data_IF_505634892642
#
_entry.id   IF_505634892642
#
_cell.length_a   1.000
_cell.length_b   1.000
_cell.length_c   1.000
_cell.angle_alpha   90.00
_cell.angle_beta   90.00
_cell.angle_gamma   90.00
#
_symmetry.space_group_name_H-M   'P 1'
#
loop_
_entity.id
_entity.type
_entity.pdbx_description
1 polymer ?
#
# COMPACT_ATOMS: atom_id res chain seq x y z
N UNK A 1 -26.24 -7.28 8.97
CA UNK A 1 -25.50 -6.12 9.78
C UNK A 1 -25.18 -5.05 9.02
N UNK A 2 -25.01 -3.96 9.37
CA UNK A 2 -24.73 -2.85 8.29
C UNK A 2 -23.02 -2.82 7.70
N UNK A 3 -23.29 -2.68 6.13
CA UNK A 3 -21.96 -2.94 5.54
C UNK A 3 -20.59 -2.16 5.88
N UNK A 4 -21.11 -0.91 6.41
CA UNK A 4 -20.68 0.50 6.73
C UNK A 4 -19.57 -0.09 8.33
N UNK A 5 -20.73 -0.45 8.79
CA UNK A 5 -20.02 -1.06 10.54
C UNK A 5 -19.17 -1.80 10.06
N UNK A 6 -19.44 -2.82 9.39
CA UNK A 6 -18.56 -4.59 9.10
C UNK A 6 -17.59 -3.95 8.77
N UNK A 7 -16.98 -2.89 7.29
CA UNK A 7 -15.93 -2.10 6.95
C UNK A 7 -14.72 -1.19 8.24
N UNK A 8 -15.60 -0.93 9.12
CA UNK A 8 -15.10 0.05 10.24
C UNK A 8 -14.80 -1.11 11.11
N UNK A 9 -15.09 -2.26 11.54
CA UNK A 9 -14.51 -3.09 12.08
C UNK A 9 -13.42 -4.12 12.08
N UNK A 10 -13.42 -3.85 10.27
CA UNK A 10 -12.12 -4.92 9.87
C UNK A 10 -10.60 -3.65 10.01
N UNK A 11 -11.18 -2.45 9.61
CA UNK A 11 -10.01 -1.51 10.62
C UNK A 11 -9.86 -1.44 11.76
N UNK A 12 -10.72 -1.23 12.80
CA UNK A 12 -10.28 -1.75 14.06
C UNK A 12 -9.60 -3.13 14.12
N UNK A 13 -9.76 -4.09 13.58
CA UNK A 13 -9.44 -5.41 13.85
C UNK A 13 -8.17 -5.95 13.04
N UNK A 14 -7.76 -5.50 11.90
CA UNK A 14 -6.92 -5.75 11.21
C UNK A 14 -5.70 -4.76 10.72
N UNK A 15 -6.00 -3.51 10.98
CA UNK A 15 -5.35 -2.21 10.60
C UNK A 15 -5.11 -1.05 12.04
N UNK A 16 -5.18 -1.62 12.95
CA UNK A 16 -4.93 -0.71 14.11
C UNK A 16 -3.58 -1.50 14.41
N UNK A 17 -2.85 -0.26 15.61
CA UNK A 17 -1.72 -0.50 16.02
C UNK A 17 -0.19 0.24 15.67
N UNK A 18 0.67 0.06 16.19
CA UNK A 18 1.74 0.80 15.80
C UNK A 18 2.75 0.05 14.97
N UNK A 19 3.22 0.57 13.82
CA UNK A 19 3.62 0.17 12.46
C UNK A 19 4.70 0.74 12.61
N UNK A 20 6.09 0.14 12.70
CA UNK A 20 7.48 0.53 12.32
C UNK A 20 7.77 0.35 10.76
N UNK A 21 8.14 1.26 10.20
CA UNK A 21 8.84 0.97 9.11
C UNK A 21 9.87 2.24 8.46
N UNK A 22 10.36 1.82 7.08
CA UNK A 22 11.13 3.26 6.47
C UNK A 22 10.34 2.99 5.44
N UNK A 23 9.45 4.08 5.47
CA UNK A 23 8.74 5.34 4.30
C UNK A 23 10.10 5.74 3.29
N UNK A 24 9.97 5.47 2.29
CA UNK A 24 10.97 5.86 0.80
C UNK A 24 9.96 6.30 0.01
N UNK A 25 10.34 7.59 -0.61
CA UNK A 25 9.86 8.08 -1.61
C UNK A 25 10.61 8.25 -3.51
N UNK A 26 10.09 7.97 -4.16
CA UNK A 26 10.69 7.00 -5.40
C UNK A 26 10.26 8.53 -6.41
N UNK A 27 11.38 8.69 -7.35
CA UNK A 27 10.85 9.92 -8.62
C UNK A 27 9.94 8.42 -9.53
N UNK A 28 9.66 9.14 -10.82
CA UNK A 28 9.12 8.07 -11.78
C UNK A 28 9.59 7.55 -12.57
N UNK A 29 10.93 7.66 -12.36
CA UNK A 29 12.11 6.45 -13.03
C UNK A 29 12.54 5.23 -11.99
N UNK A 30 11.85 5.46 -10.53
CA UNK A 30 12.12 4.34 -9.86
C UNK A 30 13.86 5.03 -8.68
N UNK A 31 14.38 5.97 -9.21
CA UNK A 31 15.07 6.20 -8.08
C UNK A 31 15.02 7.11 -6.60
N UNK A 32 15.51 6.63 -5.48
CA UNK A 32 15.12 7.04 -4.38
C UNK A 32 15.46 8.91 -4.22
N UNK A 33 14.71 9.59 -3.80
CA UNK A 33 14.53 10.89 -3.30
C UNK A 33 15.02 10.96 -2.04
N UNK A 34 14.09 10.12 -1.15
CA UNK A 34 14.37 10.33 0.28
C UNK A 34 13.90 8.93 1.33
N UNK A 35 14.55 8.62 2.19
CA UNK A 35 14.26 7.76 3.40
C UNK A 35 14.03 7.85 4.85
N UNK A 36 12.86 8.05 5.39
CA UNK A 36 12.66 7.79 6.89
C UNK A 36 12.15 7.23 7.82
N UNK A 37 12.32 6.53 8.73
CA UNK A 37 11.85 5.93 9.64
C UNK A 37 10.34 6.56 10.67
N UNK A 38 9.62 5.61 9.95
CA UNK A 38 7.86 6.35 10.73
C UNK A 38 7.70 4.85 11.32
N UNK A 39 6.81 5.82 12.79
CA UNK A 39 5.94 5.19 13.20
C UNK A 39 4.88 5.41 13.44
N UNK A 40 3.89 4.68 12.49
CA UNK A 40 2.85 5.20 11.78
C UNK A 40 1.17 4.34 13.11
N UNK A 41 0.96 5.28 13.42
CA UNK A 41 -0.09 4.38 14.76
C UNK A 41 -1.36 4.73 14.85
N UNK A 42 -1.95 3.74 14.62
CA UNK A 42 -3.87 3.75 14.45
C UNK A 42 -4.21 3.09 15.87
N UNK A 43 -4.59 4.01 17.12
CA UNK A 43 -4.76 3.74 17.73
C UNK A 43 -6.60 3.63 18.20
N UNK A 44 -7.63 2.84 18.43
CA UNK A 44 -8.61 2.55 18.88
C UNK A 44 -8.74 2.72 20.18
N UNK A 45 -9.93 3.75 20.27
CA UNK A 45 -10.44 3.79 21.54
C UNK A 45 -10.76 2.13 22.09
N UNK A 46 -11.30 1.86 23.77
CA UNK A 46 -11.53 0.93 24.10
C UNK A 46 -12.88 0.04 23.24
N UNK A 47 -13.48 1.05 23.30
CA UNK A 47 -15.12 0.62 22.48
C UNK A 47 -14.61 0.50 20.95
N UNK A 48 -13.77 0.94 20.01
CA UNK A 48 -13.48 0.74 18.61
C UNK A 48 -14.66 2.07 18.35
N UNK A 49 -14.79 3.03 19.06
CA UNK A 49 -15.69 4.05 18.26
C UNK A 49 -15.01 5.11 17.71
N UNK A 50 -13.78 5.26 18.25
CA UNK A 50 -12.63 6.17 17.35
C UNK A 50 -11.15 5.63 16.97
N UNK A 51 -10.74 5.88 16.42
CA UNK A 51 -9.61 5.62 15.92
C UNK A 51 -8.64 6.61 15.95
N UNK A 52 -7.52 6.95 16.76
CA UNK A 52 -6.53 7.91 17.00
C UNK A 52 -5.26 7.71 15.84
N UNK A 53 -5.11 8.45 14.96
CA UNK A 53 -4.14 8.45 13.87
C UNK A 53 -2.86 9.72 14.02
N UNK A 54 -1.70 8.99 14.55
CA UNK A 54 -0.43 9.91 14.71
C UNK A 54 0.60 9.15 13.67
N UNK A 55 1.56 10.03 12.88
CA UNK A 55 2.56 9.43 12.43
C UNK A 55 3.90 10.24 13.39
N UNK A 56 4.87 9.05 13.33
CA UNK A 56 6.48 9.51 14.15
C UNK A 56 7.44 9.52 13.46
N UNK A 57 7.91 10.70 12.85
CA UNK A 57 8.91 10.56 11.63
C UNK A 57 10.43 11.02 12.20
N UNK A 58 11.19 10.10 12.00
CA UNK A 58 13.03 10.57 12.08
C UNK A 58 13.46 10.43 10.70
N UNK A 59 14.01 12.01 10.25
CA UNK A 59 14.64 11.68 9.25
C UNK A 59 16.22 11.27 9.28
N UNK A 60 17.03 11.51 8.22
CA UNK A 60 18.57 10.88 8.04
C UNK A 60 18.85 12.01 8.86
N UNK A 61 18.99 13.29 8.62
CA UNK A 61 19.65 14.70 9.94
C UNK A 61 19.19 14.48 11.12
N UNK A 62 18.74 13.40 11.73
CA UNK A 62 18.29 12.87 13.17
C UNK A 62 16.81 14.35 13.55
N UNK A 63 16.57 15.37 12.39
CA UNK A 63 15.43 15.68 12.73
C UNK A 63 13.87 14.72 13.07
N UNK A 64 13.06 14.93 14.63
CA UNK A 64 12.04 14.50 14.57
C UNK A 64 10.67 15.14 13.84
N UNK A 65 9.50 14.91 13.90
CA UNK A 65 8.40 15.33 13.76
C UNK A 65 6.72 14.37 14.06
N UNK A 66 6.30 14.43 14.79
CA UNK A 66 4.86 13.90 14.96
C UNK A 66 4.03 14.47 14.27
N UNK A 67 3.93 13.89 13.46
CA UNK A 67 1.77 14.56 12.84
C UNK A 67 0.97 13.74 12.88
N UNK A 68 -0.47 14.34 13.50
CA UNK A 68 -1.50 14.16 14.45
C UNK A 68 -2.50 14.22 13.22
N UNK A 69 -3.35 13.55 13.18
CA UNK A 69 -4.30 13.56 12.12
C UNK A 69 -6.11 13.73 12.54
N UNK A 70 -6.91 13.89 12.26
CA UNK A 70 -8.30 14.05 12.67
C UNK A 70 -8.53 12.72 13.22
N UNK A 71 -9.10 12.51 14.16
CA UNK A 71 -9.52 10.81 14.79
C UNK A 71 -10.70 10.55 13.66
N UNK A 72 -10.72 8.96 12.95
CA UNK A 72 -11.83 8.63 12.52
C UNK A 72 -12.65 8.55 13.80
N UNK A 73 -13.77 8.29 13.39
CA UNK A 73 -15.01 8.08 14.24
C UNK A 73 -15.89 7.16 13.78
N UNK A 74 -16.78 6.00 13.98
CA UNK A 74 -17.77 5.35 13.18
C UNK A 74 -18.68 5.61 12.55
N UNK A 75 -19.12 5.20 11.72
CA UNK A 75 -18.93 4.20 11.15
C UNK A 75 -18.32 4.70 9.55
N UNK A 76 -17.84 5.81 9.96
CA UNK A 76 -17.38 6.11 8.69
C UNK A 76 -15.88 6.51 8.37
N UNK A 77 -15.36 5.58 7.61
CA UNK A 77 -14.40 5.68 6.62
C UNK A 77 -14.07 5.65 5.56
N UNK A 78 -13.61 6.15 4.71
CA UNK A 78 -13.11 6.68 3.26
C UNK A 78 -12.52 5.51 2.69
N UNK A 79 -11.80 5.03 3.52
CA UNK A 79 -10.74 3.72 3.16
C UNK A 79 -11.78 2.38 2.75
N UNK A 80 -11.36 1.44 1.68
CA UNK A 80 -11.85 -0.12 2.15
C UNK A 80 -11.74 -0.69 2.25
N UNK A 81 -11.64 -1.57 3.26
CA UNK A 81 -11.25 -2.91 3.81
C UNK A 81 -11.29 -3.98 3.71
N UNK A 82 -10.71 -4.90 3.13
CA UNK A 82 -10.21 -6.58 3.24
C UNK A 82 -9.74 -7.02 4.28
N UNK A 83 -9.69 -8.45 4.32
CA UNK A 83 -8.70 -8.77 5.66
C UNK A 83 -7.13 -8.90 5.66
N UNK A 84 -6.77 -8.98 4.51
CA UNK A 84 -5.64 -8.84 3.96
C UNK A 84 -4.85 -7.32 3.06
N UNK A 85 -5.83 -6.68 2.97
CA UNK A 85 -5.57 -5.60 2.69
C UNK A 85 -6.55 -4.10 2.39
N UNK A 86 -6.05 -3.00 2.39
CA UNK A 86 -6.94 -2.00 2.78
C UNK A 86 -6.37 -0.93 1.19
N UNK A 87 -7.38 0.04 0.70
CA UNK A 87 -6.98 0.96 -0.13
C UNK A 87 -7.85 2.29 0.50
N UNK A 88 -7.35 3.36 0.51
CA UNK A 88 -7.42 4.68 0.43
C UNK A 88 -6.78 5.28 -0.74
N UNK A 89 -7.99 6.63 -1.15
CA UNK A 89 -7.52 7.77 -2.32
C UNK A 89 -8.38 8.30 -3.46
N UNK A 90 -8.23 9.21 -3.90
CA UNK A 90 -8.83 9.88 -5.08
C UNK A 90 -9.60 8.98 -5.75
N UNK A 91 -11.31 9.17 -5.46
CA UNK A 91 -12.72 8.28 -6.03
C UNK A 91 -12.90 9.05 -7.21
N UNK A 92 -11.88 9.85 -8.01
CA UNK A 92 -12.09 10.84 -9.12
C UNK A 92 -11.23 11.46 -9.55
N UNK A 93 -10.81 11.51 -10.93
CA UNK A 93 -9.82 12.69 -11.38
C UNK A 93 -10.24 14.05 -11.58
N UNK A 94 -9.81 14.77 -10.99
CA UNK A 94 -10.77 16.72 -11.43
C UNK A 94 -9.59 17.48 -11.42
N UNK A 95 -10.36 18.18 -12.13
CA UNK A 95 -8.75 19.28 -12.70
C UNK A 95 -8.62 20.09 -11.11
N UNK A 96 -7.90 20.78 -11.77
CA UNK A 96 -7.08 21.55 -10.80
C UNK A 96 -6.82 20.53 -9.41
N UNK A 97 -6.90 19.19 -9.20
CA UNK A 97 -6.67 18.73 -7.74
C UNK A 97 -5.39 17.60 -7.98
N UNK A 98 -4.94 17.52 -6.87
CA UNK A 98 -3.73 15.91 -7.06
C UNK A 98 -4.87 14.73 -7.10
N UNK A 99 -4.35 13.91 -7.56
CA UNK A 99 -4.95 12.60 -7.43
C UNK A 99 -3.86 11.61 -6.56
N UNK A 100 -4.36 10.78 -6.24
CA UNK A 100 -3.44 9.47 -5.21
C UNK A 100 -4.02 8.41 -5.46
N UNK A 101 -3.89 7.31 -5.14
CA UNK A 101 -3.99 6.02 -4.64
C UNK A 101 -2.83 5.32 -3.70
N UNK A 102 -3.58 5.11 -2.48
CA UNK A 102 -2.91 4.13 -1.41
C UNK A 102 -3.34 2.66 -1.58
N UNK A 103 -2.53 2.35 -1.33
CA UNK A 103 -2.93 0.45 -1.68
C UNK A 103 -1.64 -0.20 -0.54
N UNK A 104 -2.73 -0.51 0.67
CA UNK A 104 -2.15 -1.54 1.81
C UNK A 104 -2.22 -2.88 1.53
N UNK A 105 -1.37 -3.87 1.47
CA UNK A 105 -1.49 -5.09 1.65
C UNK A 105 -0.72 -6.33 3.03
N UNK A 106 -1.80 -6.57 3.66
CA UNK A 106 -1.25 -7.69 4.85
C UNK A 106 -0.90 -8.43 5.00
N UNK A 107 -0.19 -8.93 5.56
CA UNK A 107 0.30 -10.33 5.75
C UNK A 107 0.76 -10.32 7.43
N UNK A 108 0.32 -11.18 8.07
CA UNK A 108 0.99 -11.53 9.49
C UNK A 108 0.53 -10.01 9.94
N UNK A 109 1.92 -10.19 10.65
CA UNK A 109 2.16 -8.78 11.04
C UNK A 109 3.09 -8.00 10.23
N UNK A 110 3.32 -8.11 9.01
CA UNK A 110 3.82 -7.11 8.03
C UNK A 110 2.64 -7.00 6.86
N UNK A 111 3.02 -5.07 6.56
CA UNK A 111 2.70 -4.52 5.85
C UNK A 111 3.47 -4.04 4.44
N UNK A 112 2.71 -4.31 3.34
CA UNK A 112 3.21 -3.40 1.86
C UNK A 112 2.75 -3.11 1.59
N UNK A 113 2.59 -1.02 2.26
CA UNK A 113 1.90 -0.32 1.28
C UNK A 113 2.66 0.36 -0.30
N UNK A 114 1.99 0.86 -0.96
CA UNK A 114 2.75 1.71 -2.09
C UNK A 114 1.54 3.17 -2.47
N UNK A 115 1.59 4.23 -2.01
CA UNK A 115 1.37 5.54 -2.74
C UNK A 115 1.88 5.88 -4.30
N UNK A 116 0.79 5.91 -5.35
CA UNK A 116 1.12 7.14 -6.23
C UNK A 116 0.36 7.93 -6.13
N UNK A 117 1.45 9.29 -6.11
CA UNK A 117 0.67 10.46 -6.58
C UNK A 117 0.77 11.21 -7.78
N UNK A 118 -0.48 12.07 -8.18
CA UNK A 118 -0.57 12.70 -9.23
C UNK A 118 -0.43 14.31 -9.11
N UNK A 119 -0.15 14.98 -9.69
CA UNK A 119 -0.14 16.56 -9.49
C UNK A 119 -1.51 16.99 -9.94
N UNK A 120 -2.16 17.97 -10.27
CA UNK A 120 -3.13 18.95 -10.18
C UNK A 120 -3.62 18.49 -11.80
N UNK A 121 -2.27 18.20 -12.88
CA UNK A 121 -2.27 17.89 -14.36
C UNK A 121 -2.92 17.20 -14.32
N UNK A 122 -3.00 15.96 -13.90
CA UNK A 122 -3.12 14.42 -13.47
C UNK A 122 -1.65 13.64 -13.90
N UNK A 123 -0.55 14.23 -13.88
CA UNK A 123 0.93 13.90 -14.38
C UNK A 123 1.44 13.08 -12.91
N UNK A 124 1.89 12.13 -13.13
CA UNK A 124 2.75 11.21 -12.01
C UNK A 124 3.91 12.06 -11.69
N UNK A 125 3.62 12.17 -10.31
CA UNK A 125 4.85 12.76 -9.51
C UNK A 125 5.39 12.31 -8.55
N UNK A 126 5.71 11.31 -8.32
CA UNK A 126 6.34 10.33 -7.05
C UNK A 126 5.15 9.30 -6.39
N UNK A 127 6.38 7.99 -6.14
CA UNK A 127 5.81 7.43 -5.59
C UNK A 127 6.21 7.33 -4.26
N UNK A 128 5.79 6.31 -2.95
CA UNK A 128 5.89 6.54 -1.43
C UNK A 128 5.41 4.83 -1.04
N UNK A 129 6.50 4.48 -0.74
CA UNK A 129 6.76 2.83 -0.20
C UNK A 129 6.86 2.75 1.30
N UNK A 130 5.94 2.15 1.64
CA UNK A 130 6.04 2.08 3.18
C UNK A 130 6.15 -0.02 3.33
N UNK A 131 7.48 -0.41 3.44
CA UNK A 131 7.49 -1.89 4.04
C UNK A 131 7.58 -1.28 5.98
N UNK A 132 6.19 -2.32 6.23
CA UNK A 132 6.32 -2.10 7.61
C UNK A 132 5.93 -3.00 8.52
N UNK A 133 6.27 -3.21 9.77
CA UNK A 133 6.22 -4.45 10.76
C UNK A 133 5.14 -3.21 11.88
N UNK A 134 4.49 -4.82 12.63
CA UNK A 134 3.90 -4.31 13.12
C UNK A 134 4.59 -4.13 14.55
N UNK A 135 4.82 -3.48 15.71
CA UNK A 135 4.90 -3.34 17.19
C UNK A 135 6.74 -3.06 17.10
N UNK A 136 7.34 -3.32 16.14
CA UNK A 136 9.06 -2.90 16.16
C UNK A 136 9.57 -3.07 14.89
N UNK A 137 10.68 -1.92 14.92
CA UNK A 137 11.55 -2.01 13.14
C UNK A 137 12.55 -3.15 12.94
N UNK A 138 11.96 -3.74 11.70
CA UNK A 138 12.84 -4.69 11.87
C UNK A 138 14.36 -5.10 11.63
N UNK A 139 15.19 -4.63 12.50
CA UNK A 139 16.85 -5.02 12.24
C UNK A 139 16.92 -5.63 11.26
N UNK A 140 18.26 -4.80 10.28
CA UNK A 140 19.07 -5.50 9.79
C UNK A 140 20.05 -6.18 10.65
N UNK A 141 20.18 -7.06 10.74
CA UNK A 141 21.33 -7.54 11.34
C UNK A 141 22.55 -7.17 11.08
N UNK A 142 23.10 -6.56 12.53
CA UNK A 142 24.54 -5.94 12.60
C UNK A 142 25.27 -6.57 12.74
N UNK A 143 26.24 -6.54 11.74
CA UNK A 143 27.73 -6.66 11.47
C UNK A 143 28.72 -5.09 11.99
N UNK A 144 29.24 -5.07 12.72
CA UNK A 144 29.61 -4.24 13.37
C UNK A 144 30.02 -3.28 12.29
N UNK A 145 29.90 -1.69 12.93
CA UNK A 145 29.93 -0.43 12.00
C UNK A 145 29.42 0.60 12.20
N UNK A 146 30.62 1.53 12.77
CA UNK A 146 30.35 2.44 13.55
C UNK A 146 28.99 4.00 13.22
N UNK A 147 28.86 4.84 13.94
CA UNK A 147 27.39 5.51 13.47
C UNK A 147 28.27 6.84 12.56
N UNK A 148 27.30 6.90 11.46
CA UNK A 148 27.25 7.71 10.45
C UNK A 148 26.38 6.94 9.54
N UNK A 149 26.61 5.94 8.93
CA UNK A 149 26.19 5.28 7.49
C UNK A 149 24.70 4.67 7.79
N UNK A 150 23.96 4.90 9.02
CA UNK A 150 22.93 4.32 9.68
C UNK A 150 21.16 4.11 8.67
N UNK A 151 21.24 5.23 8.11
CA UNK A 151 19.69 5.21 7.15
C UNK A 151 20.00 3.96 6.02
N UNK A 152 21.82 4.02 5.25
CA UNK A 152 21.66 3.15 3.79
C UNK A 152 22.11 1.77 4.77
N UNK A 153 21.74 1.65 5.71
CA UNK A 153 22.13 -0.42 6.62
C UNK A 153 21.03 -0.42 6.72
N UNK A 154 20.11 0.04 6.41
CA UNK A 154 18.31 -0.94 6.59
C UNK A 154 17.54 -1.43 5.72
N UNK A 155 18.15 -1.93 5.07
CA UNK A 155 18.14 -3.17 3.37
C UNK A 155 18.77 -4.15 3.25
N UNK A 156 18.41 -4.99 4.31
CA UNK A 156 19.15 -6.13 4.40
C UNK A 156 17.84 -7.47 4.54
N UNK A 157 16.78 -7.09 4.03
CA UNK A 157 15.95 -8.21 3.39
C UNK A 157 16.70 -9.10 2.07
N UNK A 158 16.87 -10.57 2.60
CA UNK A 158 17.13 -10.99 1.19
C UNK A 158 16.91 -10.38 0.35
N UNK A 159 17.18 -10.48 -1.01
CA UNK A 159 16.49 -9.49 -2.40
C UNK A 159 15.86 -11.02 -2.86
N UNK A 160 14.70 -11.32 -3.05
CA UNK A 160 13.21 -11.72 -3.50
C UNK A 160 13.69 -12.17 -4.89
N UNK A 161 13.50 -13.40 -5.69
CA UNK A 161 14.02 -12.79 -7.27
C UNK A 161 12.26 -12.48 -7.51
N UNK A 162 12.24 -11.67 -8.97
CA UNK A 162 11.24 -11.50 -9.15
C UNK A 162 9.99 -12.63 -9.06
N UNK A 163 8.77 -12.70 -9.07
CA UNK A 163 8.10 -13.59 -8.81
C UNK A 163 7.42 -14.83 -10.34
N UNK A 164 7.84 -14.16 -11.38
CA UNK A 164 7.88 -14.76 -13.10
C UNK A 164 9.15 -15.46 -12.85
N UNK A 165 10.43 -15.41 -11.97
CA UNK A 165 11.24 -16.24 -12.24
C UNK A 165 11.50 -17.58 -10.69
N UNK A 166 9.87 -17.54 -10.23
CA UNK A 166 9.85 -18.66 -9.20
C UNK A 166 9.04 -19.60 -9.92
N UNK A 167 7.69 -18.92 -10.39
CA UNK A 167 6.58 -20.10 -11.16
C UNK A 167 6.16 -19.47 -12.08
N UNK A 168 5.52 -19.66 -13.48
CA UNK A 168 4.82 -19.11 -14.05
C UNK A 168 3.02 -19.51 -13.59
N UNK A 169 2.83 -20.65 -12.54
CA UNK A 169 1.59 -21.04 -12.42
C UNK A 169 0.82 -20.61 -11.16
N UNK A 170 1.24 -19.63 -10.26
CA UNK A 170 0.68 -18.69 -9.26
C UNK A 170 -0.84 -18.78 -9.55
N UNK A 171 -1.58 -20.05 -8.40
CA UNK A 171 -3.29 -19.94 -9.01
C UNK A 171 -3.38 -19.27 -7.19
N UNK A 172 -4.38 -18.61 -7.53
CA UNK A 172 -4.97 -17.75 -6.24
C UNK A 172 -6.82 -17.17 -6.16
N UNK A 173 -7.00 -16.69 -5.28
CA UNK A 173 -8.15 -16.34 -5.16
C UNK A 173 -8.28 -14.41 -4.99
N UNK A 174 -9.26 -13.71 -5.72
CA UNK A 174 -9.75 -12.08 -5.91
C UNK A 174 -10.97 -12.34 -4.93
N UNK A 175 -10.80 -11.38 -3.89
CA UNK A 175 -11.85 -10.94 -3.68
C UNK A 175 -12.06 -9.37 -3.58
N UNK A 176 -13.13 -8.76 -3.83
CA UNK A 176 -13.54 -7.54 -4.45
C UNK A 176 -14.15 -6.74 -3.33
N UNK A 177 -14.13 -5.36 -2.71
CA UNK A 177 -15.07 -4.43 -2.23
C UNK A 177 -15.14 -3.48 -2.92
N UNK A 178 -16.81 -2.93 -2.84
CA UNK A 178 -17.21 -1.93 -3.73
C UNK A 178 -17.22 -0.58 -2.96
N UNK A 179 -17.61 0.72 -3.82
CA UNK A 179 -18.11 1.96 -2.79
C UNK A 179 -18.91 1.94 -1.38
N UNK A 180 -19.90 1.09 -1.77
CA UNK A 180 -21.12 0.78 -0.87
C UNK A 180 -21.10 -0.49 -0.12
N UNK A 181 -19.43 -0.53 -0.07
CA UNK A 181 -19.09 -1.83 1.12
C UNK A 181 -19.56 -3.12 0.46
N UNK A 182 -19.76 -3.45 -0.67
CA UNK A 182 -20.46 -4.49 -0.76
C UNK A 182 -19.35 -5.87 -1.38
N UNK A 183 -18.86 -7.11 -0.76
CA UNK A 183 -17.82 -8.05 -0.33
C UNK A 183 -18.75 -8.98 -1.33
N UNK A 184 -18.78 -9.23 -2.59
CA UNK A 184 -18.90 -10.63 -2.91
C UNK A 184 -17.89 -11.52 -2.91
N UNK A 185 -18.54 -13.25 -2.82
CA UNK A 185 -18.20 -14.44 -2.54
C UNK A 185 -16.85 -13.95 -3.36
N UNK A 186 -15.34 -14.73 -2.86
CA UNK A 186 -14.04 -14.96 -3.37
C UNK A 186 -14.56 -15.67 -4.89
N UNK A 187 -13.52 -15.34 -6.25
CA UNK A 187 -13.50 -15.97 -7.46
C UNK A 187 -11.62 -16.00 -7.80
N UNK A 188 -11.88 -17.83 -8.36
CA UNK A 188 -10.49 -18.26 -8.66
C UNK A 188 -10.22 -17.07 -9.81
N UNK A 189 -8.76 -17.28 -9.31
CA UNK A 189 -7.68 -16.16 -10.86
C UNK A 189 -6.18 -17.23 -10.58
N UNK A 190 -5.71 -16.94 -11.45
CA UNK A 190 -3.96 -17.10 -12.33
C UNK A 190 -3.46 -15.92 -12.00
N UNK A 191 -2.06 -15.61 -11.56
CA UNK A 191 -1.23 -14.66 -11.54
C UNK A 191 -0.73 -14.24 -13.03
N UNK A 192 -0.88 -13.27 -13.59
CA UNK A 192 -0.14 -12.62 -14.73
C UNK A 192 0.97 -11.33 -14.20
N UNK A 193 2.30 -11.35 -14.56
CA UNK A 193 3.21 -10.52 -13.95
C UNK A 193 2.33 -8.53 -14.32
N UNK A 194 2.98 -7.78 -13.59
CA UNK A 194 2.70 -6.79 -14.13
C UNK A 194 3.93 -6.12 -14.96
N UNK A 195 4.26 -6.96 -15.88
CA UNK A 195 5.28 -6.86 -16.92
C UNK A 195 4.30 -6.82 -18.33
N UNK A 196 3.48 -7.55 -17.77
CA UNK A 196 2.07 -8.20 -19.31
C UNK A 196 1.55 -7.19 -19.65
N UNK A 197 1.38 -5.96 -18.28
CA UNK A 197 0.29 -4.79 -18.25
C UNK A 197 0.35 -4.23 -19.47
N UNK A 198 -0.75 -3.62 -20.03
CA UNK A 198 -0.38 -2.39 -21.72
C UNK A 198 0.84 -1.22 -20.98
N UNK A 199 1.67 -1.20 -22.10
CA UNK A 199 2.90 -0.60 -22.51
C UNK A 199 2.85 0.81 -21.89
N UNK A 200 1.70 1.73 -22.24
CA UNK A 200 1.22 3.26 -21.13
C UNK A 200 1.10 3.20 -20.03
N UNK A 201 1.56 1.97 -19.20
CA UNK A 201 1.65 2.10 -17.89
C UNK A 201 3.31 1.60 -17.26
N UNK A 202 3.57 2.94 -16.24
CA UNK A 202 4.39 1.99 -15.83
C UNK A 202 4.85 1.61 -14.69
N UNK A 203 5.95 0.71 -14.36
CA UNK A 203 6.11 -0.64 -13.91
C UNK A 203 7.25 -0.64 -13.25
N UNK A 204 7.69 -0.24 -11.53
CA UNK A 204 8.89 -0.46 -10.85
C UNK A 204 8.66 -0.93 -9.89
N UNK A 205 9.79 -1.76 -9.43
CA UNK A 205 10.01 -2.95 -8.87
C UNK A 205 10.90 -1.98 -7.41
N UNK A 206 10.38 -2.56 -6.02
CA UNK A 206 11.38 -1.75 -4.99
C UNK A 206 11.59 -3.37 -4.01
N UNK A 207 12.37 -2.66 -3.26
CA UNK A 207 13.03 -3.76 -2.12
C UNK A 207 11.61 -4.45 -1.33
N UNK A 208 12.00 -5.00 -0.39
CA UNK A 208 10.90 -6.05 -0.13
C UNK A 208 9.71 -6.61 -1.07
N UNK A 209 10.11 -7.11 -1.84
CA UNK A 209 9.15 -7.68 -2.74
C UNK A 209 7.99 -7.04 -3.28
N UNK A 210 7.99 -5.40 -3.26
CA UNK A 210 7.19 -4.34 -3.61
C UNK A 210 7.10 -4.26 -4.92
N UNK A 211 6.19 -4.02 -6.04
CA UNK A 211 6.14 -3.80 -6.82
C UNK A 211 4.39 -2.67 -7.57
N UNK A 212 4.14 -1.88 -8.06
CA UNK A 212 3.72 -1.01 -8.47
C UNK A 212 3.60 -0.84 -10.08
N UNK A 213 2.15 -0.97 -10.59
CA UNK A 213 1.81 -0.47 -12.30
C UNK A 213 0.87 0.50 -11.77
N UNK A 214 0.94 1.58 -12.59
CA UNK A 214 0.02 2.87 -12.88
C UNK A 214 0.57 3.93 -13.86
N UNK A 215 -0.77 4.36 -15.00
CA UNK A 215 -0.33 5.03 -15.41
C UNK A 215 0.63 6.34 -15.78
N UNK A 216 1.34 6.79 -16.44
CA UNK A 216 1.81 7.78 -16.32
C UNK A 216 0.87 9.12 -16.07
N UNK A 217 0.19 9.60 -16.97
CA UNK A 217 -0.93 10.30 -16.81
C UNK A 217 -2.43 9.77 -16.09
N UNK A 218 -3.07 10.42 -15.79
CA UNK A 218 -4.87 10.03 -15.55
C UNK A 218 -5.31 11.16 -15.96
N UNK A 219 -6.59 10.62 -16.14
CA UNK A 219 -7.36 11.40 -16.83
C UNK A 219 -8.76 11.15 -16.32
N UNK A 220 -9.55 12.70 -16.37
CA UNK A 220 -11.28 12.22 -15.93
C UNK A 220 -11.63 11.47 -17.22
N UNK A 221 -12.81 10.53 -16.85
CA UNK A 221 -13.75 9.86 -18.12
C UNK A 221 -12.80 8.98 -19.01
N UNK A 222 -11.51 8.62 -18.55
CA UNK A 222 -10.83 7.33 -18.90
C UNK A 222 -10.83 6.83 -17.76
N UNK A 223 -10.79 5.12 -18.32
CA UNK A 223 -10.61 3.85 -17.56
C UNK A 223 -9.06 3.91 -17.34
N UNK A 224 -8.93 3.50 -16.01
CA UNK A 224 -6.95 2.86 -15.56
C UNK A 224 -7.32 2.18 -14.25
N UNK A 225 -6.48 1.56 -13.75
CA UNK A 225 -6.07 1.16 -12.92
C UNK A 225 -5.10 1.43 -12.37
N UNK A 226 -4.54 1.33 -10.55
CA UNK A 226 -3.69 1.54 -9.86
C UNK A 226 -3.26 -0.14 -9.10
N UNK A 227 -1.92 -1.03 -9.78
CA UNK A 227 -1.71 -1.96 -8.73
C UNK A 227 -0.85 -2.37 -8.00
N UNK A 228 -0.60 -3.18 -6.90
CA UNK A 228 0.49 -3.39 -6.65
C UNK A 228 0.96 -4.63 -6.02
N UNK A 229 1.93 -5.42 -6.53
CA UNK A 229 2.07 -6.24 -6.05
C UNK A 229 3.55 -6.49 -4.73
N UNK A 230 3.08 -7.84 -3.58
CA UNK A 230 3.77 -7.85 -2.91
C UNK A 230 4.20 -9.22 -3.24
N UNK A 231 5.38 -9.64 -3.35
CA UNK A 231 5.96 -11.00 -2.85
C UNK A 231 6.28 -11.53 -1.39
N UNK A 232 5.53 -11.31 -0.54
CA UNK A 232 5.46 -12.07 0.73
C UNK A 232 6.88 -12.87 0.91
N UNK A 233 6.88 -13.69 0.28
CA UNK A 233 7.81 -15.15 0.25
C UNK A 233 8.08 -15.59 -1.06
N UNK A 234 8.68 -16.94 -1.31
CA UNK A 234 8.71 -17.83 -2.43
C UNK A 234 7.42 -18.19 -2.85
N UNK A 235 6.43 -18.65 -1.70
CA UNK A 235 5.36 -19.27 -2.15
C UNK A 235 3.96 -18.38 -1.51
N UNK A 236 4.12 -17.04 -1.49
CA UNK A 236 3.14 -16.60 -1.31
C UNK A 236 3.16 -14.84 -2.23
N UNK A 237 2.15 -14.45 -3.04
CA UNK A 237 2.18 -13.57 -3.66
C UNK A 237 0.69 -12.50 -3.72
N UNK A 238 1.06 -11.55 -3.08
CA UNK A 238 -0.33 -10.21 -3.23
C UNK A 238 -0.25 -9.76 -3.95
N UNK A 239 -1.67 -9.15 -4.82
CA UNK A 239 -1.98 -8.14 -5.65
C UNK A 239 -3.12 -7.04 -5.01
N UNK A 240 -2.76 -5.81 -4.97
CA UNK A 240 -3.87 -4.82 -4.30
C UNK A 240 -4.20 -4.32 -5.43
N UNK A 241 -5.54 -4.08 -6.31
CA UNK A 241 -5.60 -3.35 -7.04
C UNK A 241 -7.12 -2.26 -6.81
N UNK A 242 -6.77 -0.76 -7.52
CA UNK A 242 -7.66 -0.11 -7.12
C UNK A 242 -7.89 0.53 -9.02
N UNK A 243 -9.19 0.08 -9.14
CA UNK A 243 -10.50 0.21 -10.57
C UNK A 243 -10.64 1.53 -10.13
N UNK A 244 -11.04 2.19 -11.78
CA UNK A 244 -11.50 3.14 -12.56
C UNK A 244 -12.14 3.12 -13.79
N UNK A 245 -13.36 3.47 -13.39
CA UNK A 245 -13.92 3.94 -14.94
C UNK A 245 -14.29 5.28 -15.25
N UNK A 246 -14.97 5.39 -16.16
CA UNK A 246 -15.01 6.80 -17.05
C UNK A 246 -16.33 7.54 -15.96
N UNK A 247 -17.01 7.06 -15.16
CA UNK A 247 -17.61 7.60 -13.72
C UNK A 247 -16.43 7.85 -12.53
N UNK A 248 -15.66 7.14 -12.53
CA UNK A 248 -14.50 7.27 -11.32
C UNK A 248 -14.44 6.08 -10.69
N UNK A 249 -14.06 5.72 -8.95
CA UNK A 249 -13.44 4.39 -8.78
C UNK A 249 -14.76 4.02 -8.79
N UNK A 250 -14.54 2.09 -9.08
CA UNK A 250 -15.63 1.34 -8.86
C UNK A 250 -15.08 0.17 -7.94
N UNK A 251 -13.72 -0.22 -8.06
CA UNK A 251 -13.69 -1.21 -6.72
C UNK A 251 -12.27 -1.19 -6.17
N UNK A 252 -12.06 -1.97 -5.22
CA UNK A 252 -10.48 -2.06 -4.32
C UNK A 252 -10.64 -3.55 -4.90
N UNK A 253 -9.81 -4.75 -5.38
CA UNK A 253 -9.44 -5.68 -4.90
C UNK A 253 -8.00 -6.33 -4.09
N UNK A 254 -8.34 -7.29 -4.14
CA UNK A 254 -6.88 -8.03 -3.06
C UNK A 254 -6.88 -9.58 -3.59
N UNK A 255 -6.28 -9.39 -4.38
CA UNK A 255 -5.71 -11.46 -5.18
C UNK A 255 -4.50 -12.13 -4.14
N UNK A 256 -4.81 -13.18 -3.89
CA UNK A 256 -3.76 -13.81 -3.44
C UNK A 256 -3.39 -14.98 -4.23
N UNK A 257 -2.08 -15.26 -4.24
CA UNK A 257 -1.40 -16.21 -5.16
C UNK A 257 -0.59 -17.11 -4.71
N UNK A 258 -0.65 -18.51 -4.86
CA UNK A 258 0.29 -19.37 -3.76
C UNK A 258 0.60 -20.39 -5.13
N UNK A 259 1.13 -21.13 -4.75
CA UNK A 259 2.37 -22.12 -5.87
C UNK A 259 2.44 -23.26 -4.29
#
# INVERSE_FOLDING_TARGET
>A
MDRKLQNWYKFCRYYSGDLYGIWTRYSTTGDVIESWRCIRSFRPKADCHEIHHQNHYTYANGKTETKIFEPYKQPITTGLFLDNGFSWGSTNVKSGSTFFSDICLRYENSRATAIAKYDESGSLKRFTVFPEHLGHFLDAVAHGGTTKTALHRFVNVPALPPAHQISSDWQGTLQRITPDWQIPPPVVTSWQPLDNLPEDYLKLHFTNGISISCPAQVERGKEFFVAVDWLVNQTVLQRGTRHYDRSGFTSFTVEVFRI
#
